data_IF_365848215283
#
_entry.id   IF_365848215283
#
_cell.length_a   1.000
_cell.length_b   1.000
_cell.length_c   1.000
_cell.angle_alpha   90.00
_cell.angle_beta   90.00
_cell.angle_gamma   90.00
#
_symmetry.space_group_name_H-M   'P 1'
#
loop_
_entity.id
_entity.type
_entity.pdbx_description
1 polymer ?
#
# COMPACT_ATOMS: atom_id res chain seq x y z
N UNK A 1 -34.13 2.32 -16.33
CA UNK A 1 -32.95 3.05 -15.79
C UNK A 1 -34.40 2.88 -14.31
N UNK A 2 -33.62 2.06 -13.21
CA UNK A 2 -34.20 2.04 -11.95
C UNK A 2 -33.08 2.76 -11.33
N UNK A 3 -34.08 4.01 -10.49
CA UNK A 3 -33.46 4.90 -9.86
C UNK A 3 -32.27 3.99 -8.65
N UNK A 4 -31.07 4.55 -8.11
CA UNK A 4 -30.74 4.11 -7.29
C UNK A 4 -31.38 4.39 -6.25
N UNK A 5 -30.96 3.96 -4.79
CA UNK A 5 -31.81 4.47 -3.31
C UNK A 5 -31.26 5.24 -2.94
N UNK A 6 -31.81 6.55 -2.58
CA UNK A 6 -31.29 7.81 -2.00
C UNK A 6 -30.87 7.66 -1.21
N UNK A 7 -29.62 8.64 -0.67
CA UNK A 7 -28.81 8.81 0.36
C UNK A 7 -29.44 8.34 1.76
N UNK A 8 -30.82 9.01 1.99
CA UNK A 8 -31.55 8.91 3.07
C UNK A 8 -31.74 7.61 3.25
N UNK A 9 -32.64 7.15 2.26
CA UNK A 9 -32.45 5.48 2.31
C UNK A 9 -31.69 4.70 2.19
N UNK A 10 -30.28 4.92 2.04
CA UNK A 10 -28.96 4.27 2.49
C UNK A 10 -29.00 4.08 3.76
N UNK A 11 -28.85 5.87 4.48
CA UNK A 11 -28.68 5.79 5.88
C UNK A 11 -29.83 4.97 6.61
N UNK A 12 -30.83 5.34 6.47
CA UNK A 12 -32.05 4.57 7.16
C UNK A 12 -31.67 2.76 6.99
N UNK A 13 -31.27 2.18 6.15
CA UNK A 13 -31.04 0.93 5.82
C UNK A 13 -30.35 0.82 6.55
N UNK A 14 -29.06 1.45 6.59
CA UNK A 14 -27.70 1.07 7.40
C UNK A 14 -28.23 1.45 9.41
N UNK A 15 -28.73 1.91 9.40
CA UNK A 15 -29.71 2.46 10.93
C UNK A 15 -30.63 1.43 10.87
N UNK A 16 -31.04 0.92 10.41
CA UNK A 16 -31.94 -0.50 10.80
C UNK A 16 -30.79 -2.12 10.63
N UNK A 17 -30.32 -1.96 10.02
CA UNK A 17 -29.26 -2.91 10.71
C UNK A 17 -28.28 -2.80 11.72
N UNK A 18 -28.03 -2.35 12.49
CA UNK A 18 -27.20 -1.11 13.29
C UNK A 18 -28.21 -1.76 14.57
N UNK A 19 -29.70 -1.29 14.28
CA UNK A 19 -30.69 -1.44 15.47
C UNK A 19 -30.42 -2.96 15.86
N UNK A 20 -30.91 -3.57 14.43
CA UNK A 20 -31.19 -5.43 14.05
C UNK A 20 -29.93 -5.94 14.68
N UNK A 21 -28.66 -5.59 14.75
CA UNK A 21 -27.30 -6.21 15.72
C UNK A 21 -27.75 -5.97 16.83
N UNK A 22 -27.61 -4.25 17.22
CA UNK A 22 -28.20 -4.64 19.02
C UNK A 22 -29.32 -5.40 19.67
N UNK A 23 -30.24 -5.27 18.76
CA UNK A 23 -31.02 -6.17 19.05
C UNK A 23 -30.80 -7.73 19.44
N UNK A 24 -29.81 -8.48 18.50
CA UNK A 24 -29.59 -10.19 18.70
C UNK A 24 -28.81 -9.88 19.80
N UNK A 25 -27.30 -8.55 19.84
CA UNK A 25 -26.82 -8.59 21.03
C UNK A 25 -26.92 -9.08 22.45
N UNK A 26 -28.37 -8.06 22.63
CA UNK A 26 -28.81 -7.72 23.64
C UNK A 26 -29.90 -9.17 24.21
N UNK A 27 -30.03 -9.61 23.13
CA UNK A 27 -30.70 -11.58 23.73
C UNK A 27 -29.73 -12.23 23.66
N UNK A 28 -28.29 -11.96 23.38
CA UNK A 28 -27.73 -13.15 23.83
C UNK A 28 -27.52 -14.27 22.46
N UNK A 29 -27.91 -13.29 21.37
CA UNK A 29 -27.63 -14.48 19.82
C UNK A 29 -26.62 -14.07 19.45
N UNK A 30 -25.69 -14.02 19.60
CA UNK A 30 -24.30 -13.30 19.09
C UNK A 30 -23.74 -13.92 17.90
N UNK A 31 -23.48 -14.98 17.59
CA UNK A 31 -23.27 -15.73 16.63
C UNK A 31 -24.40 -15.10 14.79
N UNK A 32 -25.64 -14.98 15.17
CA UNK A 32 -26.92 -15.01 14.34
C UNK A 32 -26.84 -13.51 14.05
N UNK A 33 -26.17 -12.62 15.08
CA UNK A 33 -25.56 -10.96 14.71
C UNK A 33 -24.93 -10.78 14.18
N UNK A 34 -23.14 -11.61 14.27
CA UNK A 34 -22.43 -11.72 13.39
C UNK A 34 -22.94 -12.32 12.14
N UNK A 35 -23.12 -13.16 12.24
CA UNK A 35 -23.74 -13.96 10.73
C UNK A 35 -24.35 -12.87 9.92
N UNK A 36 -25.66 -11.97 10.30
CA UNK A 36 -25.91 -10.71 9.85
C UNK A 36 -25.24 -10.13 9.44
N UNK A 37 -24.50 -9.27 10.46
CA UNK A 37 -23.54 -8.45 10.00
C UNK A 37 -22.74 -8.24 8.65
N UNK A 38 -22.00 -9.74 8.65
CA UNK A 38 -21.14 -10.42 7.23
C UNK A 38 -21.75 -9.86 6.52
N UNK A 39 -23.20 -10.52 6.46
CA UNK A 39 -24.46 -11.20 4.93
C UNK A 39 -24.12 -9.56 4.48
N UNK A 40 -24.69 -8.67 5.41
CA UNK A 40 -25.38 -7.37 5.26
C UNK A 40 -23.78 -6.34 4.32
N UNK A 41 -22.73 -6.48 4.94
CA UNK A 41 -21.38 -5.98 4.62
C UNK A 41 -21.12 -6.71 2.88
N UNK A 42 -21.45 -7.95 2.84
CA UNK A 42 -21.00 -8.49 1.71
C UNK A 42 -22.27 -7.24 0.45
N UNK A 43 -23.26 -7.58 0.99
CA UNK A 43 -24.70 -6.97 0.02
C UNK A 43 -24.24 -5.61 -0.27
N UNK A 44 -23.87 -4.84 0.79
CA UNK A 44 -23.53 -3.60 0.48
C UNK A 44 -22.24 -3.21 -0.44
N UNK A 45 -21.36 -4.13 -0.27
CA UNK A 45 -20.07 -3.98 -1.16
C UNK A 45 -20.31 -4.49 -2.77
N UNK A 46 -21.52 -5.14 -2.97
CA UNK A 46 -22.00 -5.65 -3.81
C UNK A 46 -22.68 -4.58 -5.17
N UNK A 47 -23.59 -3.77 -3.78
CA UNK A 47 -24.05 -2.84 -4.45
C UNK A 47 -23.49 -1.43 -4.56
N UNK A 48 -22.43 -1.59 -3.94
CA UNK A 48 -21.00 -0.95 -3.93
C UNK A 48 -21.58 0.75 -3.22
N UNK A 49 -21.92 0.73 -1.59
CA UNK A 49 -22.34 1.12 -1.14
C UNK A 49 -21.17 1.20 0.06
N UNK A 50 -20.07 1.98 -0.22
CA UNK A 50 -18.76 1.59 0.49
C UNK A 50 -18.71 2.66 2.12
N UNK A 51 -19.31 3.45 1.88
CA UNK A 51 -19.56 4.04 3.35
C UNK A 51 -20.54 3.30 3.97
N UNK A 52 -22.07 3.15 3.68
CA UNK A 52 -22.78 2.07 4.66
C UNK A 52 -21.74 0.90 5.34
N UNK A 53 -21.09 -0.17 3.94
CA UNK A 53 -20.45 -0.60 4.36
C UNK A 53 -18.86 -0.30 5.31
N UNK A 54 -18.05 0.33 5.31
CA UNK A 54 -17.19 0.94 6.39
C UNK A 54 -17.76 1.05 7.78
N UNK A 55 -18.90 1.23 7.83
CA UNK A 55 -19.37 1.58 9.36
C UNK A 55 -19.70 0.06 9.44
N UNK A 56 -20.62 -1.12 9.11
CA UNK A 56 -20.95 -2.33 9.50
C UNK A 56 -19.58 -2.83 9.73
N UNK A 57 -18.37 -2.91 8.86
CA UNK A 57 -17.02 -3.52 9.04
C UNK A 57 -16.71 -2.48 10.45
N UNK A 58 -16.49 -1.78 10.54
CA UNK A 58 -16.17 -1.21 12.35
C UNK A 58 -17.00 -1.86 12.96
N UNK A 59 -18.34 -1.96 12.93
CA UNK A 59 -19.39 -2.40 13.96
C UNK A 59 -19.19 -3.92 14.15
N UNK A 60 -18.55 -4.77 13.12
CA UNK A 60 -18.16 -6.04 13.28
C UNK A 60 -16.51 -5.90 13.59
N UNK A 61 -15.57 -5.47 13.35
CA UNK A 61 -14.44 -5.40 14.30
C UNK A 61 -14.47 -5.11 16.09
N UNK A 62 -15.51 -4.04 16.16
CA UNK A 62 -15.70 -3.90 17.75
C UNK A 62 -16.42 -5.15 17.93
N UNK A 63 -17.29 -5.87 17.43
CA UNK A 63 -17.88 -7.57 17.86
C UNK A 63 -16.83 -8.00 18.52
N UNK A 64 -15.49 -8.31 17.46
CA UNK A 64 -14.67 -9.01 17.50
C UNK A 64 -13.76 -8.96 18.48
N UNK A 65 -13.45 -7.42 19.04
CA UNK A 65 -12.96 -7.41 19.55
C UNK A 65 -13.83 -7.34 21.09
N UNK A 66 -14.93 -6.74 21.34
CA UNK A 66 -15.85 -7.15 22.90
C UNK A 66 -16.06 -8.71 22.90
N UNK A 67 -16.11 -9.94 21.80
CA UNK A 67 -15.46 -11.15 22.02
C UNK A 67 -14.41 -11.77 22.21
N UNK A 68 -13.30 -11.39 21.58
CA UNK A 68 -12.00 -11.72 21.90
C UNK A 68 -11.60 -12.57 21.11
N UNK A 69 -12.06 -12.70 19.78
CA UNK A 69 -12.33 -13.53 18.72
C UNK A 69 -11.69 -13.28 16.98
N UNK A 70 -10.96 -11.93 17.19
CA UNK A 70 -10.20 -11.83 16.09
C UNK A 70 -9.22 -12.71 15.57
N UNK A 71 -8.25 -13.25 16.45
CA UNK A 71 -7.18 -14.32 16.08
C UNK A 71 -7.92 -15.62 15.46
N UNK A 72 -9.42 -15.95 15.69
CA UNK A 72 -10.18 -16.66 15.28
C UNK A 72 -10.05 -17.41 13.43
N UNK A 73 -9.41 -18.32 13.17
CA UNK A 73 -9.47 -18.56 11.78
C UNK A 73 -10.29 -18.40 10.77
N UNK A 74 -11.63 -18.37 11.19
CA UNK A 74 -12.98 -18.02 10.29
C UNK A 74 -13.09 -16.81 10.45
N UNK A 75 -12.71 -16.07 11.54
CA UNK A 75 -12.82 -14.18 11.31
C UNK A 75 -11.59 -13.81 10.61
N UNK A 76 -10.64 -14.29 10.71
CA UNK A 76 -9.85 -13.72 9.52
C UNK A 76 -10.02 -14.07 8.27
N UNK A 77 -10.51 -15.14 7.68
CA UNK A 77 -10.64 -15.52 6.39
C UNK A 77 -12.06 -14.73 6.11
N UNK A 78 -13.05 -14.31 6.99
CA UNK A 78 -13.93 -13.33 6.66
C UNK A 78 -13.85 -12.36 5.89
N UNK A 79 -12.57 -11.74 7.01
CA UNK A 79 -11.99 -10.46 6.73
C UNK A 79 -11.24 -10.45 5.40
N UNK A 80 -10.37 -11.25 5.07
CA UNK A 80 -9.50 -11.19 3.99
C UNK A 80 -10.45 -11.01 2.83
N UNK A 81 -11.72 -12.33 2.95
CA UNK A 81 -12.83 -11.59 1.60
C UNK A 81 -13.26 -10.70 1.68
N UNK A 82 -13.32 -9.77 2.79
CA UNK A 82 -14.30 -8.57 2.99
C UNK A 82 -13.05 -7.62 2.01
N UNK A 83 -11.90 -7.80 2.28
CA UNK A 83 -10.62 -7.10 1.94
C UNK A 83 -10.37 -7.17 0.55
N UNK A 84 -11.04 -8.66 -0.38
CA UNK A 84 -10.40 -8.65 -2.03
C UNK A 84 -11.72 -8.11 -2.23
N UNK A 85 -12.79 -8.14 -1.93
CA UNK A 85 -13.98 -7.28 -2.16
C UNK A 85 -14.36 -6.05 -2.74
N UNK A 86 -14.07 -5.54 -1.21
CA UNK A 86 -13.67 -3.95 -0.65
C UNK A 86 -12.95 -3.39 -1.66
N UNK A 87 -11.41 -4.11 -2.15
CA UNK A 87 -10.26 -3.63 -3.20
C UNK A 87 -10.87 -3.44 -4.46
N UNK A 88 -11.69 -4.79 -4.83
CA UNK A 88 -12.09 -4.44 -5.91
C UNK A 88 -12.85 -3.39 -6.51
N UNK A 89 -13.85 -2.76 -5.60
CA UNK A 89 -14.31 -1.66 -5.72
C UNK A 89 -13.62 -0.32 -5.49
N UNK A 90 -12.26 -0.18 -5.12
CA UNK A 90 -11.80 1.00 -4.81
C UNK A 90 -11.28 2.05 -6.68
N UNK A 91 -11.74 2.73 -6.56
CA UNK A 91 -11.40 3.48 -8.14
C UNK A 91 -10.81 4.91 -7.72
N UNK A 92 -10.04 5.13 -6.68
CA UNK A 92 -9.72 6.30 -6.55
C UNK A 92 -9.19 6.61 -5.24
N UNK A 93 -7.94 7.64 -4.62
CA UNK A 93 -7.55 8.01 -3.54
C UNK A 93 -8.18 7.61 -2.53
N UNK A 94 -9.20 8.50 -1.97
CA UNK A 94 -10.23 8.19 -1.24
C UNK A 94 -10.98 6.84 -0.62
N UNK A 95 -11.25 6.28 -1.42
CA UNK A 95 -11.81 5.28 -1.31
C UNK A 95 -10.39 4.01 -0.83
N UNK A 96 -9.38 4.25 -1.34
CA UNK A 96 -7.88 3.35 -1.18
C UNK A 96 -7.81 3.91 0.71
N UNK A 97 -8.20 4.90 0.87
CA UNK A 97 -7.82 5.60 2.12
C UNK A 97 -8.60 5.35 3.19
N UNK A 98 -9.80 4.55 2.93
CA UNK A 98 -11.23 4.11 3.45
C UNK A 98 -10.79 2.68 3.65
N UNK A 99 -10.51 1.61 2.67
CA UNK A 99 -9.66 0.48 2.98
C UNK A 99 -8.22 0.48 3.61
N UNK A 100 -8.03 1.44 3.45
CA UNK A 100 -6.37 1.47 4.21
C UNK A 100 -6.34 1.73 5.76
N UNK A 101 -7.88 2.59 6.35
CA UNK A 101 -8.03 2.40 7.55
C UNK A 101 -8.87 1.42 8.06
N UNK A 102 -9.59 0.72 7.49
CA UNK A 102 -10.37 -0.68 8.23
C UNK A 102 -9.55 -1.80 8.17
N UNK A 103 -8.28 -1.82 6.81
CA UNK A 103 -7.19 -3.15 7.60
C UNK A 103 -6.53 -2.57 8.35
N UNK A 104 -5.60 -1.46 8.91
CA UNK A 104 -5.41 -0.98 9.64
C UNK A 104 -5.76 -1.77 11.25
N UNK A 105 -7.35 -0.50 11.00
CA UNK A 105 -7.95 -0.86 12.25
C UNK A 105 -7.73 -2.56 12.84
N UNK A 106 -8.56 -3.50 11.82
CA UNK A 106 -7.53 -4.84 11.59
C UNK A 106 -6.72 -5.41 12.24
N UNK A 107 -5.51 -5.06 12.10
CA UNK A 107 -3.98 -5.55 12.31
C UNK A 107 -3.94 -4.66 13.46
N UNK A 108 -4.40 -3.80 14.18
CA UNK A 108 -4.28 -3.05 15.46
C UNK A 108 -5.23 -3.89 16.49
N UNK A 109 -6.03 -4.60 16.03
CA UNK A 109 -7.08 -5.28 16.54
C UNK A 109 -6.65 -6.97 16.96
N UNK A 110 -5.57 -7.35 15.94
CA UNK A 110 -5.35 -8.63 15.97
C UNK A 110 -4.26 -8.74 16.85
N UNK A 111 -2.94 -7.47 16.49
CA UNK A 111 -2.02 -7.12 17.39
C UNK A 111 -2.11 -6.92 19.04
N UNK A 112 -3.14 -6.76 19.62
CA UNK A 112 -3.92 -6.72 21.06
C UNK A 112 -4.14 -7.80 21.54
N UNK A 113 -4.31 -8.98 20.54
CA UNK A 113 -4.89 -10.20 20.91
C UNK A 113 -3.12 -11.02 20.86
N UNK A 114 -2.91 -11.31 19.80
CA UNK A 114 -1.74 -11.94 19.49
C UNK A 114 -0.35 -11.43 20.71
N UNK A 115 -0.15 -10.48 21.26
CA UNK A 115 0.77 -9.92 21.46
C UNK A 115 2.09 -8.98 21.20
N UNK A 116 3.09 -8.84 22.09
CA UNK A 116 4.27 -7.82 21.22
C UNK A 116 5.09 -8.52 20.18
N UNK A 117 5.50 -10.15 20.79
CA UNK A 117 6.63 -10.47 19.41
C UNK A 117 5.96 -10.80 18.48
N UNK A 118 4.41 -10.64 17.63
CA UNK A 118 4.43 -10.82 16.44
C UNK A 118 4.08 -9.22 15.66
N UNK A 119 4.10 -8.50 16.63
CA UNK A 119 3.45 -7.08 16.02
C UNK A 119 4.47 -6.73 14.56
N UNK A 120 5.83 -7.12 14.40
CA UNK A 120 6.25 -6.56 13.26
C UNK A 120 6.15 -7.98 11.71
N UNK A 121 5.97 -9.29 12.20
CA UNK A 121 5.04 -9.72 11.64
C UNK A 121 4.08 -9.37 10.64
N UNK A 122 3.09 -8.81 11.61
CA UNK A 122 1.58 -8.41 11.28
C UNK A 122 2.20 -7.13 10.76
N UNK A 123 2.19 -6.34 11.05
CA UNK A 123 3.18 -5.05 10.26
C UNK A 123 3.13 -5.27 8.65
N UNK A 124 4.25 -6.40 8.64
CA UNK A 124 4.68 -6.85 7.01
C UNK A 124 3.86 -7.24 6.55
N UNK A 125 2.80 -8.05 7.02
CA UNK A 125 1.47 -8.32 6.12
C UNK A 125 0.56 -7.78 5.95
N UNK A 126 0.33 -6.94 6.93
CA UNK A 126 -0.70 -6.00 6.39
C UNK A 126 -0.39 -5.04 5.33
N UNK A 127 1.25 -4.50 5.10
CA UNK A 127 1.44 -3.54 4.11
C UNK A 127 1.45 -4.44 2.99
N UNK A 128 2.01 -5.65 2.80
CA UNK A 128 1.73 -6.53 1.90
C UNK A 128 0.42 -6.98 1.03
N UNK A 129 -0.88 -7.06 1.94
CA UNK A 129 -1.80 -7.16 1.58
C UNK A 129 -2.55 -5.72 0.95
N UNK A 130 -2.16 -4.72 1.56
CA UNK A 130 -2.44 -3.31 1.12
C UNK A 130 -2.06 -3.29 -0.28
N UNK A 131 -0.81 -3.26 -0.52
CA UNK A 131 0.01 -3.38 -1.96
C UNK A 131 -0.42 -4.09 -2.73
N UNK A 132 -0.89 -5.22 -2.37
CA UNK A 132 -1.55 -6.31 -3.61
C UNK A 132 -3.17 -5.88 -4.22
N UNK A 133 -3.79 -5.59 -2.95
CA UNK A 133 -5.00 -4.67 -2.94
C UNK A 133 -5.23 -3.55 -4.07
N UNK A 134 -4.44 -2.57 -3.65
CA UNK A 134 -4.34 -1.53 -3.91
C UNK A 134 -4.25 -1.65 -5.80
N UNK A 135 -2.37 -2.48 -5.74
CA UNK A 135 -2.19 -2.85 -7.00
C UNK A 135 -3.02 -3.03 -8.12
N UNK A 136 -3.61 -3.78 -7.78
CA UNK A 136 -5.31 -4.46 -8.43
C UNK A 136 -5.99 -3.43 -8.99
N UNK A 137 -6.42 -2.91 -7.62
CA UNK A 137 -7.57 -1.61 -7.56
C UNK A 137 -7.69 -0.75 -8.58
N UNK A 138 -6.39 -0.10 -8.64
CA UNK A 138 -5.79 0.88 -9.22
C UNK A 138 -4.54 1.20 -9.31
N UNK A 139 -3.98 0.46 -10.76
CA UNK A 139 -2.99 -0.34 -10.94
C UNK A 139 -1.72 1.20 -11.53
N UNK A 140 -2.51 2.27 -11.96
CA UNK A 140 -1.99 3.70 -12.30
C UNK A 140 -2.06 4.05 -11.00
N UNK A 141 -2.53 4.25 -9.90
CA UNK A 141 -1.79 5.08 -9.14
C UNK A 141 -1.05 4.29 -7.94
N UNK A 142 0.22 4.21 -8.73
CA UNK A 142 1.59 4.29 -7.60
C UNK A 142 1.48 5.14 -6.76
N UNK A 143 1.46 6.07 -6.66
CA UNK A 143 1.35 6.63 -4.93
C UNK A 143 0.43 6.04 -3.89
N UNK A 144 -0.51 5.53 -3.77
CA UNK A 144 -1.69 5.07 -3.46
C UNK A 144 -0.66 3.63 -2.95
N UNK A 145 -0.15 2.85 -3.58
CA UNK A 145 0.39 1.35 -2.79
C UNK A 145 2.20 1.30 -3.15
N UNK A 146 2.47 2.12 -3.42
CA UNK A 146 3.92 2.07 -3.45
C UNK A 146 4.11 2.26 -1.97
N UNK A 147 4.01 3.18 -0.98
CA UNK A 147 4.52 2.85 0.20
C UNK A 147 4.34 2.01 1.01
N UNK A 148 3.49 1.20 0.81
CA UNK A 148 3.15 -0.08 1.49
C UNK A 148 3.76 -1.09 0.86
N UNK A 149 3.99 -1.26 -0.57
CA UNK A 149 4.86 -2.32 -1.15
C UNK A 149 6.07 -2.23 -0.55
N UNK A 150 6.65 -0.94 -0.49
CA UNK A 150 8.52 -1.06 0.24
C UNK A 150 8.90 -1.10 1.54
N UNK A 151 7.28 -1.12 2.38
CA UNK A 151 7.41 -1.62 3.99
C UNK A 151 6.92 -2.61 3.48
N UNK A 152 6.33 -3.48 2.76
CA UNK A 152 5.80 -4.97 3.03
C UNK A 152 6.83 -5.93 2.43
N UNK A 153 7.96 -5.25 1.69
CA UNK A 153 9.37 -5.83 1.39
C UNK A 153 9.00 -6.68 -0.21
N UNK A 154 8.10 -6.01 -0.81
CA UNK A 154 7.85 -6.36 -2.35
C UNK A 154 9.34 -6.37 -3.08
N UNK A 155 10.07 -7.29 -3.71
CA UNK A 155 10.97 -6.80 -4.51
C UNK A 155 10.36 -5.62 -5.82
N UNK A 156 11.46 -4.56 -5.66
CA UNK A 156 11.53 -3.94 -7.06
C UNK A 156 10.65 -4.22 -8.38
N UNK A 157 10.85 -5.33 -8.81
CA UNK A 157 11.06 -5.90 -10.03
C UNK A 157 9.78 -6.37 -10.00
N UNK A 158 8.58 -6.63 -9.12
CA UNK A 158 7.60 -7.43 -9.19
C UNK A 158 6.93 -6.17 -9.47
N UNK A 159 6.83 -5.04 -9.97
CA UNK A 159 6.46 -3.69 -10.59
C UNK A 159 6.17 -4.13 -11.95
N UNK A 160 7.54 -4.63 -12.61
CA UNK A 160 7.49 -4.36 -14.27
C UNK A 160 6.36 -5.22 -15.18
N UNK A 161 5.65 -5.79 -14.73
CA UNK A 161 4.95 -6.27 -15.22
C UNK A 161 3.37 -5.59 -15.03
N UNK A 162 3.04 -4.43 -13.57
CA UNK A 162 2.35 -3.50 -13.13
C UNK A 162 2.46 -2.73 -14.34
N UNK A 163 3.88 -2.19 -14.46
CA UNK A 163 4.05 -0.98 -15.19
C UNK A 163 4.00 -1.12 -16.97
N UNK A 164 4.30 -2.56 -17.32
CA UNK A 164 4.59 -2.71 -18.78
C UNK A 164 2.64 -2.70 -18.97
N UNK A 165 1.83 -3.16 -18.20
CA UNK A 165 0.84 -2.88 -18.88
C UNK A 165 -0.29 -1.88 -18.54
N UNK A 166 0.30 -1.34 -17.73
CA UNK A 166 -0.75 -0.02 -17.05
C UNK A 166 -0.34 1.73 -17.76
N UNK A 167 1.31 1.45 -18.41
CA UNK A 167 1.62 2.99 -18.93
C UNK A 167 2.32 2.79 -20.70
N UNK A 168 1.39 2.67 -21.35
CA UNK A 168 2.01 2.37 -22.52
C UNK A 168 2.97 3.00 -23.20
N UNK A 169 4.19 2.58 -23.92
CA UNK A 169 5.08 3.08 -24.59
C UNK A 169 4.29 4.00 -25.66
N UNK A 170 5.15 5.24 -25.11
CA UNK A 170 5.00 6.15 -25.97
C UNK A 170 6.20 6.84 -26.63
N UNK A 171 6.12 6.48 -27.94
CA UNK A 171 7.46 6.64 -29.50
C UNK A 171 7.24 8.62 -29.69
N UNK A 172 6.66 9.00 -28.83
CA UNK A 172 7.11 10.69 -28.78
C UNK A 172 6.94 11.70 -27.78
N UNK A 173 7.18 10.88 -26.87
CA UNK A 173 7.46 11.73 -25.43
C UNK A 173 8.64 11.99 -25.03
N UNK A 174 8.98 13.32 -25.09
CA UNK A 174 10.73 13.50 -24.49
C UNK A 174 10.80 12.56 -23.40
N UNK A 175 9.73 12.06 -22.52
CA UNK A 175 10.35 11.08 -21.57
C UNK A 175 9.40 9.87 -21.52
N UNK A 176 9.67 8.65 -21.47
CA UNK A 176 8.75 7.20 -21.35
C UNK A 176 8.19 7.16 -20.22
N UNK A 177 7.47 7.53 -19.98
CA UNK A 177 6.61 7.35 -18.46
C UNK A 177 6.59 6.20 -17.74
N UNK A 178 6.26 4.90 -18.60
CA UNK A 178 7.28 3.43 -17.90
C UNK A 178 8.55 3.98 -17.61
N UNK A 179 9.64 4.86 -18.03
CA UNK A 179 10.89 4.81 -17.20
C UNK A 179 10.61 6.01 -16.29
N UNK A 180 9.45 6.52 -15.62
CA UNK A 180 9.40 7.60 -14.98
C UNK A 180 8.60 7.00 -14.19
N UNK A 181 7.37 5.97 -14.32
CA UNK A 181 6.81 4.98 -13.73
C UNK A 181 8.37 3.90 -12.61
N UNK A 182 9.08 3.41 -13.22
CA UNK A 182 9.88 2.67 -12.85
C UNK A 182 11.14 3.23 -11.69
N UNK A 183 11.53 4.20 -12.88
CA UNK A 183 12.37 5.20 -11.64
C UNK A 183 11.38 5.20 -9.88
N UNK A 184 10.00 5.65 -10.33
CA UNK A 184 9.36 6.29 -9.20
C UNK A 184 9.79 5.06 -8.02
N UNK A 185 9.74 3.72 -8.53
CA UNK A 185 9.59 2.58 -8.09
C UNK A 185 10.95 2.62 -7.04
N UNK A 186 11.91 2.33 -8.31
CA UNK A 186 12.93 2.31 -7.69
C UNK A 186 14.06 3.12 -6.64
N UNK A 187 13.50 4.54 -6.49
CA UNK A 187 13.74 5.06 -6.09
C UNK A 187 13.28 5.43 -4.60
N UNK A 188 11.90 5.25 -4.79
CA UNK A 188 11.57 5.05 -3.32
C UNK A 188 12.05 3.52 -2.07
N UNK A 189 12.44 2.80 -3.16
CA UNK A 189 13.08 1.96 -2.34
C UNK A 189 14.53 1.84 -2.20
N UNK A 190 15.10 2.82 -3.03
CA UNK A 190 16.26 3.35 -2.32
C UNK A 190 16.07 4.21 -1.42
N UNK A 191 15.11 5.08 -1.14
CA UNK A 191 15.25 5.85 -0.41
C UNK A 191 14.88 5.57 0.91
N UNK A 192 13.97 4.35 1.40
CA UNK A 192 13.72 3.56 2.45
C UNK A 192 14.47 2.79 3.10
N UNK A 193 15.35 2.12 2.22
CA UNK A 193 16.15 1.14 2.48
C UNK A 193 17.62 1.20 2.51
N UNK A 194 17.93 2.64 1.81
CA UNK A 194 19.25 3.52 1.68
C UNK A 194 20.43 2.89 2.76
N UNK A 195 19.75 2.91 4.31
CA UNK A 195 20.70 2.70 4.98
C UNK A 195 21.34 1.12 5.65
N UNK A 196 20.28 0.32 5.14
CA UNK A 196 20.65 -1.47 5.12
C UNK A 196 20.94 -1.64 3.90
N UNK A 197 22.73 -2.17 3.89
CA UNK A 197 23.25 -2.42 2.56
C UNK A 197 22.72 -3.64 1.79
N UNK A 198 22.40 -4.77 2.95
CA UNK A 198 21.89 -5.81 2.16
C UNK A 198 20.48 -5.54 0.94
N UNK A 199 19.70 -4.89 1.24
CA UNK A 199 18.49 -4.20 1.04
C UNK A 199 19.06 -3.63 -0.03
N UNK A 200 19.75 -2.84 -0.60
CA UNK A 200 20.45 -1.96 -1.70
C UNK A 200 20.47 -2.97 -2.24
N UNK A 201 21.56 -4.05 -1.90
CA UNK A 201 21.81 -5.27 -2.73
C UNK A 201 20.54 -5.64 -3.70
N UNK A 202 19.87 -6.34 -3.08
CA UNK A 202 18.74 -6.57 -3.33
C UNK A 202 17.83 -5.47 -4.88
N UNK A 203 18.00 -4.05 -4.24
CA UNK A 203 17.31 -3.24 -5.30
C UNK A 203 18.50 -3.25 -6.63
N UNK A 204 19.71 -3.35 -6.14
CA UNK A 204 20.38 -3.59 -7.25
C UNK A 204 20.31 -4.62 -8.21
N UNK A 205 19.71 -5.79 -7.93
CA UNK A 205 19.33 -6.95 -9.09
C UNK A 205 18.35 -6.76 -9.27
N UNK A 206 17.34 -5.86 -9.14
CA UNK A 206 15.74 -5.46 -9.56
C UNK A 206 16.07 -3.90 -10.38
N UNK A 207 17.25 -3.23 -10.79
CA UNK A 207 18.00 -2.07 -11.35
C UNK A 207 18.36 -3.32 -12.51
N UNK A 208 19.42 -3.75 -12.46
CA UNK A 208 19.66 -4.78 -13.78
C UNK A 208 18.72 -5.68 -14.29
N UNK A 209 17.83 -6.07 -13.41
CA UNK A 209 16.75 -6.73 -14.53
C UNK A 209 16.01 -5.73 -15.29
N UNK A 210 15.63 -4.59 -14.40
CA UNK A 210 14.59 -3.62 -15.55
C UNK A 210 15.79 -3.00 -16.76
N UNK A 211 17.15 -2.76 -16.54
CA UNK A 211 17.74 -2.15 -17.61
C UNK A 211 18.25 -3.23 -18.68
N UNK A 212 18.11 -4.31 -18.20
CA UNK A 212 17.93 -5.94 -19.52
C UNK A 212 16.47 -5.46 -19.92
N UNK A 213 15.90 -5.66 -19.38
CA UNK A 213 14.18 -5.10 -20.23
C UNK A 213 14.42 -3.76 -21.25
N UNK A 214 15.20 -3.03 -20.97
CA UNK A 214 15.07 -1.51 -21.57
C UNK A 214 16.04 -1.44 -22.58
N UNK A 215 16.97 -2.36 -22.86
CA UNK A 215 17.99 -2.55 -23.91
C UNK A 215 17.69 -2.43 -24.97
N UNK A 216 19.02 -1.63 -25.60
CA UNK A 216 18.61 -0.63 -26.89
C UNK A 216 17.90 0.77 -27.39
N UNK A 217 17.49 1.18 -25.76
CA UNK A 217 16.95 2.60 -26.04
C UNK A 217 17.97 3.58 -24.90
N UNK A 218 17.78 4.43 -25.43
CA UNK A 218 18.02 5.37 -23.94
C UNK A 218 17.44 5.64 -23.13
N UNK A 219 17.92 5.40 -22.22
CA UNK A 219 17.30 5.16 -20.69
C UNK A 219 18.35 6.30 -19.99
N UNK A 220 18.08 7.59 -19.71
CA UNK A 220 19.14 8.01 -19.01
C UNK A 220 18.45 7.92 -17.76
N UNK A 221 17.08 7.76 -17.11
CA UNK A 221 16.87 8.05 -15.80
C UNK A 221 17.40 6.53 -14.77
N UNK A 222 17.42 4.97 -16.12
CA UNK A 222 17.72 3.93 -15.23
C UNK A 222 19.50 4.49 -15.28
N UNK A 223 20.14 4.65 -15.81
CA UNK A 223 21.66 4.72 -15.84
C UNK A 223 21.66 5.85 -14.64
N UNK A 224 20.94 6.69 -14.22
CA UNK A 224 20.87 7.80 -12.99
C UNK A 224 20.92 6.82 -11.66
N UNK A 225 19.44 6.20 -11.94
CA UNK A 225 19.37 4.86 -10.75
C UNK A 225 19.93 4.01 -10.57
N UNK A 226 21.24 3.10 -11.72
CA UNK A 226 21.70 2.40 -11.80
C UNK A 226 22.86 3.26 -10.63
N UNK A 227 23.56 4.37 -11.24
CA UNK A 227 25.22 5.29 -10.57
C UNK A 227 24.88 5.62 -9.22
N UNK A 228 23.36 6.22 -9.09
CA UNK A 228 22.72 6.34 -7.73
C UNK A 228 22.66 5.58 -6.67
N UNK A 229 22.58 4.28 -6.91
CA UNK A 229 21.92 3.18 -6.42
C UNK A 229 23.46 2.71 -5.57
N UNK A 230 24.52 2.77 -6.65
CA UNK A 230 26.20 2.35 -6.09
C UNK A 230 26.57 3.26 -5.22
N UNK A 231 26.24 4.58 -5.39
CA UNK A 231 26.63 6.06 -4.77
C UNK A 231 25.76 5.78 -3.47
N UNK A 232 24.77 4.65 -3.47
CA UNK A 232 24.28 5.08 -1.75
C UNK A 232 25.07 3.88 -0.94
N UNK A 233 25.13 2.80 -1.57
CA UNK A 233 25.98 1.51 -1.03
C UNK A 233 27.33 2.22 -0.49
N UNK A 234 27.77 2.85 -1.31
CA UNK A 234 29.44 2.68 -1.19
C UNK A 234 29.31 4.02 -0.23
N UNK A 235 28.07 4.26 0.05
CA UNK A 235 27.95 5.68 1.27
C UNK A 235 28.54 6.98 0.81
N UNK A 236 28.81 7.36 -0.14
CA UNK A 236 29.51 8.38 -0.96
C UNK A 236 28.83 9.17 -1.19
N UNK A 237 28.04 10.23 -0.16
CA UNK A 237 26.66 11.02 -0.35
C UNK A 237 27.20 12.15 -1.05
N UNK A 238 28.54 12.73 -1.46
CA UNK A 238 28.58 14.15 -2.15
C UNK A 238 28.39 13.46 -3.59
N UNK A 239 28.97 12.17 -3.95
CA UNK A 239 29.01 11.70 -5.08
C UNK A 239 26.89 11.85 -5.70
N UNK A 240 26.14 10.88 -4.77
CA UNK A 240 25.02 11.17 -4.62
C UNK A 240 24.32 11.99 -4.96
N UNK A 241 24.53 13.58 -4.59
CA UNK A 241 24.28 14.84 -4.52
C UNK A 241 24.76 15.12 -6.01
N UNK A 242 26.05 14.93 -6.49
CA UNK A 242 26.39 15.69 -7.89
C UNK A 242 25.66 14.96 -8.84
N UNK A 243 25.15 13.52 -8.72
CA UNK A 243 24.28 12.70 -9.41
C UNK A 243 23.00 13.63 -9.73
N UNK A 244 22.38 14.26 -8.56
CA UNK A 244 20.97 14.63 -8.49
C UNK A 244 20.90 15.86 -9.18
N UNK A 245 22.22 16.78 -9.02
CA UNK A 245 22.67 17.64 -9.81
C UNK A 245 22.88 18.03 -11.19
N UNK A 246 23.25 16.80 -11.40
CA UNK A 246 23.48 16.57 -12.84
C UNK A 246 22.70 15.95 -13.66
N UNK A 247 21.48 15.16 -13.11
CA UNK A 247 20.12 14.56 -13.71
C UNK A 247 18.90 15.46 -13.64
N UNK A 248 19.02 17.06 -13.07
CA UNK A 248 18.41 17.63 -12.64
C UNK A 248 17.06 17.83 -13.28
N UNK A 249 17.15 17.98 -14.45
CA UNK A 249 16.12 18.70 -15.37
C UNK A 249 15.01 17.00 -15.53
N UNK A 250 16.11 15.94 -15.53
CA UNK A 250 15.23 15.13 -15.87
C UNK A 250 14.42 14.34 -14.47
N UNK A 251 14.96 14.57 -13.38
CA UNK A 251 14.38 14.74 -11.96
C UNK A 251 13.27 15.10 -12.07
N UNK A 252 13.09 16.34 -12.61
CA UNK A 252 12.23 17.58 -12.56
C UNK A 252 10.94 17.58 -12.95
N UNK A 253 10.82 16.48 -13.78
CA UNK A 253 9.60 15.93 -14.87
C UNK A 253 8.42 15.27 -14.05
N UNK A 254 9.10 15.09 -12.19
CA UNK A 254 8.08 14.48 -11.11
C UNK A 254 9.04 15.10 -9.85
N UNK A 255 8.39 15.62 -9.18
CA UNK A 255 8.49 15.79 -7.89
C UNK A 255 8.77 14.71 -6.95
N UNK A 256 8.35 13.83 -7.19
CA UNK A 256 7.95 12.26 -6.45
C UNK A 256 9.62 12.01 -6.71
N UNK A 257 10.22 11.60 -7.97
CA UNK A 257 11.65 11.28 -8.02
C UNK A 257 12.67 11.77 -7.55
N UNK A 258 12.40 13.41 -7.58
CA UNK A 258 13.17 13.62 -6.71
C UNK A 258 13.59 14.75 -5.48
N UNK A 259 12.50 13.82 -4.62
CA UNK A 259 12.06 13.73 -3.31
C UNK A 259 12.65 12.40 -2.93
N UNK A 260 12.20 11.51 -3.41
CA UNK A 260 12.90 10.32 -3.33
C UNK A 260 14.70 10.21 -3.28
N UNK A 261 14.92 10.46 -4.39
CA UNK A 261 16.33 10.95 -4.87
C UNK A 261 16.88 11.32 -3.57
N UNK A 262 16.35 12.82 -2.87
CA UNK A 262 16.91 13.44 -1.73
C UNK A 262 16.89 12.97 -0.45
N UNK A 263 15.77 12.74 -0.39
CA UNK A 263 15.31 11.35 1.44
C UNK A 263 16.42 9.99 1.14
N UNK A 264 16.83 9.53 0.09
CA UNK A 264 17.76 8.37 -0.05
C UNK A 264 19.30 9.07 0.44
N UNK A 265 19.22 10.46 0.27
CA UNK A 265 21.02 10.74 0.15
C UNK A 265 20.88 11.34 1.97
N UNK A 266 19.43 12.05 2.30
CA UNK A 266 19.31 12.37 3.81
C UNK A 266 19.51 11.29 4.80
N UNK A 267 18.71 10.04 4.05
CA UNK A 267 19.29 8.90 4.78
C UNK A 267 20.64 8.38 5.16
N UNK A 268 21.42 8.26 4.35
CA UNK A 268 22.77 7.79 4.79
C UNK A 268 23.23 8.55 4.86
N UNK A 269 23.36 10.17 4.92
CA UNK A 269 24.08 11.45 5.46
C UNK A 269 23.56 11.27 7.08
N UNK A 270 22.23 11.29 7.64
CA UNK A 270 22.09 10.96 8.70
C UNK A 270 22.14 9.79 9.47
N UNK A 271 22.83 8.43 9.12
CA UNK A 271 23.24 6.82 9.20
C UNK A 271 24.04 7.04 10.54
N UNK A 272 24.53 8.66 11.20
CA UNK A 272 25.12 8.03 12.26
C UNK A 272 24.38 7.56 13.53
N UNK A 273 23.49 6.53 13.17
CA UNK A 273 22.95 6.06 14.53
C UNK A 273 21.46 5.39 14.09
N UNK A 274 21.75 4.70 12.87
CA UNK A 274 20.27 4.16 11.90
C UNK A 274 20.31 2.67 12.41
N UNK A 275 18.68 2.67 12.61
CA UNK A 275 18.14 1.38 12.79
C UNK A 275 17.18 1.54 11.80
N UNK A 276 17.38 0.13 10.74
CA UNK A 276 15.90 0.55 9.55
C UNK A 276 15.12 0.07 10.15
N UNK A 277 14.42 -0.42 11.44
CA UNK A 277 13.27 -0.13 12.86
C UNK A 277 12.69 1.52 12.47
N UNK A 278 13.81 2.09 13.21
CA UNK A 278 13.54 3.71 13.41
C UNK A 278 12.92 3.85 12.15
N UNK A 279 13.38 4.02 10.98
CA UNK A 279 13.36 4.69 9.81
C UNK A 279 11.70 4.22 9.22
N UNK A 280 11.16 3.07 9.36
CA UNK A 280 10.07 2.32 9.73
C UNK A 280 8.99 3.34 10.53
N UNK A 281 8.75 3.67 11.53
CA UNK A 281 8.88 4.25 12.95
C UNK A 281 8.88 5.37 12.73
N UNK A 282 9.55 6.09 12.01
CA UNK A 282 9.44 7.85 11.98
C UNK A 282 8.24 8.26 10.82
N UNK A 283 7.91 7.14 9.49
CA UNK A 283 6.70 7.57 8.62
C UNK A 283 6.02 7.81 9.22
N UNK A 284 5.29 7.92 10.08
CA UNK A 284 3.95 8.48 10.93
C UNK A 284 3.39 10.21 10.53
#
# INVERSE_FOLDING_TARGET
MEAGPSDGDLYERQQRLIANYHRKRSRGQHDAAKAMLKKSVFELLAERQLIPAVNLIKLMLQSMREDGDATNEEAVAAMDTIWKLFGSKVQNDAEAALLTGLVNDFCRLLQQQLGEDDAQELIIAEHRLLATLLSKAVPERLGVYLPFAVSGFKPASSFLPVIERTFPSSSEAPVDERQLAMTRVLLAYAAAWAPAPAALAQLRESVAEYKAAVQGSPAPLIQFVDMFVQALEARKVEQARQLIQFYRKLLEYDDQILKSAKKGVDAIAGSGGFSPLAALLRGR
#
